data_IF_213728921611
#
_entry.id   IF_213728921611
#
_cell.length_a   1.000
_cell.length_b   1.000
_cell.length_c   1.000
_cell.angle_alpha   90.00
_cell.angle_beta   90.00
_cell.angle_gamma   90.00
#
_symmetry.space_group_name_H-M   'P 1'
#
loop_
_entity.id
_entity.type
_entity.pdbx_description
1 polymer ?
#
# COMPACT_ATOMS: atom_id res chain seq x y z
N UNK A 1 2.39 -20.15 -5.99
CA UNK A 1 1.41 -20.17 -5.01
C UNK A 1 1.09 -18.97 -4.09
N UNK A 2 -0.30 -18.58 -4.13
CA UNK A 2 -0.48 -17.63 -3.12
C UNK A 2 0.15 -17.80 -1.62
N UNK A 3 0.51 -17.08 -1.29
CA UNK A 3 0.79 -16.78 0.21
C UNK A 3 -0.23 -15.99 1.15
N UNK A 4 -1.42 -16.88 1.06
CA UNK A 4 -2.55 -16.46 2.03
C UNK A 4 -2.54 -16.78 4.14
N UNK A 5 -2.46 -16.40 4.57
CA UNK A 5 -2.47 -15.85 5.81
C UNK A 5 -3.74 -15.41 6.79
N UNK A 6 -4.76 -16.18 6.94
CA UNK A 6 -6.03 -15.75 7.58
C UNK A 6 -5.83 -16.38 8.83
N UNK A 7 -6.55 -14.54 9.59
CA UNK A 7 -6.56 -14.53 10.81
C UNK A 7 -8.29 -15.35 11.03
N UNK A 8 -9.02 -15.50 11.69
CA UNK A 8 -9.86 -15.97 12.56
C UNK A 8 -10.15 -16.20 13.53
N UNK A 9 -11.44 -16.00 13.87
CA UNK A 9 -11.64 -16.26 15.68
C UNK A 9 -12.99 -15.52 15.73
N UNK A 10 -13.96 -15.29 16.83
CA UNK A 10 -15.02 -14.80 17.20
C UNK A 10 -14.76 -13.51 16.92
N UNK A 11 -16.40 -12.88 17.11
CA UNK A 11 -16.81 -11.04 16.72
C UNK A 11 -15.99 -10.58 18.06
N UNK A 12 -15.27 -9.48 17.49
CA UNK A 12 -13.95 -8.90 18.86
C UNK A 12 -13.22 -9.96 19.73
N UNK A 13 -13.01 -10.20 19.04
CA UNK A 13 -11.28 -11.32 19.49
C UNK A 13 -9.97 -10.50 19.48
N UNK A 14 -10.39 -9.07 18.64
CA UNK A 14 -9.16 -8.67 19.03
C UNK A 14 -8.72 -8.65 17.33
N UNK A 15 -8.98 -9.03 16.26
CA UNK A 15 -8.32 -9.58 15.23
C UNK A 15 -7.61 -8.43 14.47
N UNK A 16 -8.51 -7.42 14.63
CA UNK A 16 -7.89 -5.44 13.79
C UNK A 16 -6.50 -4.93 14.98
N UNK A 17 -6.90 -5.39 15.87
CA UNK A 17 -6.57 -5.09 16.48
C UNK A 17 -4.45 -5.37 16.70
N UNK A 18 -4.76 -7.27 16.20
CA UNK A 18 -3.20 -7.74 15.74
C UNK A 18 -2.98 -7.18 14.46
N UNK A 19 -4.07 -7.48 13.34
CA UNK A 19 -3.71 -6.72 11.89
C UNK A 19 -2.92 -5.72 12.26
N UNK A 20 -3.47 -4.83 12.84
CA UNK A 20 -2.65 -3.13 13.27
C UNK A 20 -1.11 -3.19 13.80
N UNK A 21 -0.86 -4.30 15.08
CA UNK A 21 0.29 -4.98 15.00
C UNK A 21 1.53 -5.26 14.29
N UNK A 22 0.50 -6.06 13.22
CA UNK A 22 1.30 -6.87 12.24
C UNK A 22 1.88 -5.46 11.22
N UNK A 23 0.89 -4.75 10.74
CA UNK A 23 1.14 -3.48 10.01
C UNK A 23 2.82 -2.99 10.79
N UNK A 24 2.57 -2.39 11.81
CA UNK A 24 3.36 -1.41 12.37
C UNK A 24 4.70 -2.33 12.07
N UNK A 25 4.88 -3.70 12.72
CA UNK A 25 6.14 -4.33 12.81
C UNK A 25 6.70 -4.74 11.54
N UNK A 26 5.66 -4.70 10.51
CA UNK A 26 6.50 -5.01 9.14
C UNK A 26 6.67 -3.58 8.70
N UNK A 27 6.10 -2.70 9.04
CA UNK A 27 6.82 -1.03 8.04
C UNK A 27 7.79 -0.47 9.24
N UNK A 28 8.22 -1.07 10.31
CA UNK A 28 9.83 -0.98 11.39
C UNK A 28 10.09 -1.66 10.82
N UNK A 29 10.11 -2.97 9.39
CA UNK A 29 11.47 -3.45 9.05
C UNK A 29 11.64 -3.14 7.53
N UNK A 30 10.75 -1.69 7.04
CA UNK A 30 10.95 -1.82 5.87
C UNK A 30 10.55 -1.90 4.37
N UNK A 31 9.28 -2.97 5.23
CA UNK A 31 8.30 -3.48 4.29
C UNK A 31 7.36 -2.68 3.99
N UNK A 32 7.30 -2.43 2.34
CA UNK A 32 5.82 -1.73 1.77
C UNK A 32 4.71 -2.56 2.26
N UNK A 33 3.67 -1.98 3.25
CA UNK A 33 2.38 -2.78 3.17
C UNK A 33 1.16 -1.96 2.44
N UNK A 34 0.22 -2.57 2.13
CA UNK A 34 -0.73 -2.03 1.55
C UNK A 34 -2.16 -2.68 1.84
N UNK A 35 -3.24 -2.14 1.29
CA UNK A 35 -4.70 -2.56 1.54
C UNK A 35 -5.32 -1.86 2.56
N UNK A 36 -6.39 -2.09 3.39
CA UNK A 36 -6.95 -2.01 4.34
C UNK A 36 -6.99 -2.69 5.44
N UNK A 37 -7.54 -1.44 6.64
CA UNK A 37 -7.76 -2.03 7.74
C UNK A 37 -9.37 -1.56 8.45
N UNK A 38 -10.33 -2.04 9.09
CA UNK A 38 -11.81 -1.62 9.35
C UNK A 38 -11.59 -1.04 10.84
N UNK A 39 -11.75 -0.53 11.46
CA UNK A 39 -11.83 -0.07 12.39
C UNK A 39 -13.40 0.53 13.15
N UNK A 40 -13.62 0.28 14.69
CA UNK A 40 -14.58 0.32 14.91
C UNK A 40 -14.84 2.15 16.01
N UNK A 41 -15.93 2.28 15.53
CA UNK A 41 -16.16 3.60 16.18
C UNK A 41 -17.04 3.26 16.97
N UNK A 42 -16.92 3.61 18.28
CA UNK A 42 -17.64 3.26 19.76
C UNK A 42 -17.82 4.70 20.57
N UNK A 43 -19.45 4.59 20.71
CA UNK A 43 -20.17 6.16 21.65
C UNK A 43 -20.31 5.32 22.91
N UNK A 44 -20.35 5.46 24.15
CA UNK A 44 -20.21 5.21 25.47
C UNK A 44 -20.17 3.94 25.42
N UNK A 45 -18.89 2.77 25.00
CA UNK A 45 -18.91 1.85 24.83
C UNK A 45 -19.63 1.04 23.74
N UNK A 46 -20.58 1.72 23.27
CA UNK A 46 -21.83 0.57 22.23
C UNK A 46 -21.36 1.45 20.74
N UNK A 47 -20.72 0.14 19.75
CA UNK A 47 -20.12 0.35 18.90
C UNK A 47 -21.00 0.63 17.63
N UNK A 48 -21.23 2.18 17.54
CA UNK A 48 -21.72 2.86 16.36
C UNK A 48 -21.40 3.27 15.30
N UNK A 49 -20.47 2.52 14.93
CA UNK A 49 -19.80 2.94 13.36
C UNK A 49 -18.80 1.51 13.09
N UNK A 50 -18.48 1.31 12.01
CA UNK A 50 -17.50 1.34 11.61
C UNK A 50 -16.62 1.81 10.09
N UNK A 51 -15.78 1.92 10.17
CA UNK A 51 -14.66 2.66 8.96
C UNK A 51 -14.15 2.15 7.80
N UNK A 52 -13.53 2.30 7.10
CA UNK A 52 -12.77 1.65 6.37
C UNK A 52 -11.40 2.97 5.99
N UNK A 53 -10.46 2.04 6.48
CA UNK A 53 -9.05 3.26 6.55
C UNK A 53 -8.41 2.00 5.09
N UNK A 54 -7.73 3.20 3.62
CA UNK A 54 -6.66 2.63 3.17
C UNK A 54 -5.44 3.32 3.88
N UNK A 55 -4.42 1.52 4.20
CA UNK A 55 -2.88 1.67 4.57
C UNK A 55 -2.14 2.67 4.09
N UNK A 56 -2.06 2.75 2.48
CA UNK A 56 -0.82 3.11 2.03
C UNK A 56 -1.00 5.11 2.26
N UNK A 57 -2.27 6.00 2.15
CA UNK A 57 -3.00 7.08 1.65
C UNK A 57 -3.58 7.37 3.53
N UNK A 58 -3.28 6.59 4.78
CA UNK A 58 -4.63 6.86 5.71
C UNK A 58 -5.85 7.40 5.63
N UNK A 59 -6.55 7.50 4.24
CA UNK A 59 -7.76 7.77 3.97
C UNK A 59 -8.63 7.15 4.60
N UNK A 60 -9.91 7.95 5.16
CA UNK A 60 -10.21 6.85 5.98
C UNK A 60 -11.97 7.03 5.70
N UNK A 61 -12.92 6.62 5.51
CA UNK A 61 -14.42 6.75 5.08
C UNK A 61 -15.27 5.57 5.85
N UNK A 62 -16.72 6.12 6.28
CA UNK A 62 -17.85 5.37 7.16
C UNK A 62 -17.99 4.03 6.05
N UNK A 63 -17.59 2.74 6.65
CA UNK A 63 -18.34 1.57 6.36
C UNK A 63 -19.09 1.14 6.23
N UNK A 64 -20.01 1.55 7.65
CA UNK A 64 -21.29 1.12 7.85
C UNK A 64 -21.73 1.66 8.88
N UNK A 65 -22.88 1.96 9.58
CA UNK A 65 -23.32 3.05 10.44
C UNK A 65 -24.47 2.09 11.20
N UNK A 66 -25.40 2.83 12.12
CA UNK A 66 -26.76 2.08 12.90
C UNK A 66 -27.82 3.22 12.26
N UNK A 67 -26.86 4.08 11.52
CA UNK A 67 -27.50 5.54 10.64
C UNK A 67 -27.47 5.26 9.35
N UNK A 68 -28.33 5.64 8.25
CA UNK A 68 -27.87 5.46 6.96
C UNK A 68 -29.22 4.57 5.87
N UNK A 69 -28.60 4.33 4.83
CA UNK A 69 -29.36 3.36 3.36
C UNK A 69 -28.58 2.94 2.93
N UNK A 70 -29.16 1.78 2.44
CA UNK A 70 -28.45 0.26 2.20
C UNK A 70 -28.56 -0.60 2.59
N UNK A 71 -27.67 -2.10 1.91
CA UNK A 71 -28.01 -3.59 2.65
C UNK A 71 -27.74 -3.10 4.12
N UNK A 72 -28.29 -4.10 4.77
CA UNK A 72 -28.58 -4.38 6.63
C UNK A 72 -27.43 -5.27 6.63
N UNK A 73 -26.56 -5.06 7.95
CA UNK A 73 -26.06 -6.06 8.61
C UNK A 73 -26.43 -6.16 10.15
N UNK A 74 -27.36 -6.73 10.32
CA UNK A 74 -28.33 -6.73 12.29
C UNK A 74 -28.18 -5.46 11.95
N UNK A 75 -27.74 -4.45 13.09
CA UNK A 75 -28.37 -2.98 13.33
C UNK A 75 -27.57 -1.69 11.95
N UNK A 76 -26.34 -2.38 11.56
CA UNK A 76 -25.66 -1.52 10.70
C UNK A 76 -26.25 -1.55 8.77
N UNK A 77 -25.86 -0.15 8.93
CA UNK A 77 -26.29 -0.33 7.21
C UNK A 77 -25.00 0.31 6.42
N UNK A 78 -24.49 -1.09 5.59
CA UNK A 78 -23.66 -0.76 4.72
C UNK A 78 -23.50 0.66 3.52
N UNK A 79 -22.90 0.84 3.53
CA UNK A 79 -21.79 2.89 2.64
C UNK A 79 -21.44 1.29 1.55
N UNK A 80 -21.97 0.88 0.64
CA UNK A 80 -20.87 0.29 -0.66
C UNK A 80 -20.56 1.18 -1.62
N UNK A 81 -20.50 2.43 -1.77
CA UNK A 81 -20.48 3.19 -2.48
C UNK A 81 -18.65 4.08 -1.58
N UNK A 82 -18.81 3.81 -0.65
CA UNK A 82 -17.74 4.46 0.50
C UNK A 82 -16.81 3.28 0.52
N UNK A 83 -17.12 1.93 0.65
CA UNK A 83 -16.08 0.94 0.96
C UNK A 83 -15.61 0.77 -0.55
N UNK A 84 -16.41 0.64 -1.54
CA UNK A 84 -15.68 0.33 -2.88
C UNK A 84 -14.76 1.41 -2.99
N UNK A 85 -15.03 2.59 -3.14
CA UNK A 85 -14.04 3.97 -3.20
C UNK A 85 -12.69 3.52 -2.36
N UNK A 86 -12.69 2.93 -1.53
CA UNK A 86 -11.18 2.63 -0.91
C UNK A 86 -11.05 1.78 -1.25
N UNK A 87 -11.63 0.74 -1.01
CA UNK A 87 -11.22 -0.94 -1.08
C UNK A 87 -10.54 -1.33 -2.69
N UNK A 88 -11.20 -0.99 -3.78
CA UNK A 88 -11.41 -1.45 -4.97
C UNK A 88 -9.90 -0.72 -5.65
N UNK A 89 -9.65 0.47 -5.75
CA UNK A 89 -8.39 0.93 -6.02
C UNK A 89 -7.02 0.33 -5.41
N UNK A 90 -7.12 0.31 -3.67
CA UNK A 90 -5.97 -0.46 -3.18
C UNK A 90 -5.69 -1.70 -3.59
N UNK A 91 -6.89 -2.78 -3.79
CA UNK A 91 -6.85 -4.00 -4.71
C UNK A 91 -6.39 -4.02 -5.85
N UNK A 92 -6.40 -3.26 -7.04
CA UNK A 92 -5.72 -3.10 -8.26
C UNK A 92 -4.58 -3.00 -8.09
N UNK A 93 -3.59 -2.55 -6.96
CA UNK A 93 -2.29 -2.54 -6.77
C UNK A 93 -1.82 -3.37 -6.24
N UNK A 94 -2.42 -4.36 -5.21
CA UNK A 94 -1.49 -5.72 -4.85
C UNK A 94 -0.48 -5.79 -4.98
N UNK A 95 0.23 -6.01 -6.29
CA UNK A 95 1.57 -6.75 -7.00
C UNK A 95 2.26 -5.35 -6.37
N UNK A 96 2.12 -3.94 -5.72
CA UNK A 96 3.17 -3.07 -5.86
C UNK A 96 3.33 -3.03 -4.17
N UNK A 97 2.84 -3.58 -3.29
CA UNK A 97 2.71 -4.01 -1.99
C UNK A 97 4.03 -5.11 -1.99
N UNK A 98 4.62 -5.36 -0.55
CA UNK A 98 5.67 -6.78 0.03
C UNK A 98 4.83 -7.19 0.28
N UNK A 99 3.82 -7.00 1.46
CA UNK A 99 2.80 -7.80 1.92
C UNK A 99 1.08 -6.70 2.18
N UNK A 100 -0.21 -7.52 1.45
CA UNK A 100 -0.73 -6.92 1.69
C UNK A 100 -2.16 -7.50 2.96
N UNK A 101 -2.91 -6.42 3.34
CA UNK A 101 -3.44 -6.26 4.21
C UNK A 101 -5.16 -6.30 3.88
N UNK A 102 -5.91 -7.23 4.74
CA UNK A 102 -7.30 -7.20 4.06
C UNK A 102 -8.32 -6.94 5.49
N UNK A 103 -8.62 -6.56 6.24
CA UNK A 103 -9.49 -6.55 7.06
C UNK A 103 -10.96 -6.06 6.86
N UNK A 104 -11.82 -6.58 6.77
CA UNK A 104 -11.74 -8.45 6.54
C UNK A 104 -12.68 -8.40 5.31
N UNK A 105 -12.83 -10.18 5.42
CA UNK A 105 -13.69 -10.93 4.21
C UNK A 105 -14.77 -11.22 5.73
N UNK A 106 -15.30 -10.38 5.49
CA UNK A 106 -16.99 -10.28 6.33
C UNK A 106 -18.43 -10.04 6.04
N UNK A 107 -19.39 -10.30 6.92
CA UNK A 107 -20.45 -10.36 5.78
C UNK A 107 -20.85 -8.43 6.15
N UNK A 108 -19.93 -7.39 6.13
CA UNK A 108 -20.57 -6.47 5.55
C UNK A 108 -19.98 -6.24 4.08
N UNK A 109 -18.58 -6.52 3.99
CA UNK A 109 -17.70 -6.50 2.72
C UNK A 109 -17.67 -7.23 1.96
N UNK A 110 -18.43 -8.51 2.14
CA UNK A 110 -19.10 -9.38 1.07
C UNK A 110 -20.38 -8.75 0.85
N UNK A 111 -21.34 -7.50 1.11
CA UNK A 111 -22.84 -7.38 0.43
C UNK A 111 -22.15 -6.53 -0.73
N UNK A 112 -20.65 -5.84 -1.00
CA UNK A 112 -20.40 -5.79 -2.37
C UNK A 112 -20.13 -6.52 -3.34
N UNK A 113 -20.64 -6.60 -4.64
CA UNK A 113 -20.68 -7.85 -5.93
C UNK A 113 -18.91 -7.00 -6.12
N UNK A 114 -18.62 -5.97 -6.55
CA UNK A 114 -17.42 -5.72 -7.08
C UNK A 114 -16.47 -6.04 -6.06
N UNK A 115 -16.17 -5.72 -5.10
CA UNK A 115 -15.28 -6.71 -3.85
C UNK A 115 -15.08 -8.09 -4.03
N UNK A 116 -16.37 -9.08 -4.12
CA UNK A 116 -16.26 -10.42 -4.25
C UNK A 116 -15.24 -10.56 -5.33
N UNK A 117 -15.37 -10.05 -6.39
CA UNK A 117 -14.84 -10.46 -7.90
C UNK A 117 -13.42 -10.18 -7.81
N UNK A 118 -13.12 -8.88 -6.98
CA UNK A 118 -11.35 -8.58 -7.24
C UNK A 118 -10.82 -9.23 -6.35
N UNK A 119 -11.57 -9.85 -5.09
CA UNK A 119 -11.05 -10.44 -4.07
C UNK A 119 -10.38 -11.81 -4.75
N UNK A 120 -11.11 -12.32 -5.88
CA UNK A 120 -10.30 -13.35 -6.49
C UNK A 120 -8.92 -13.72 -7.13
N UNK A 121 -8.68 -12.30 -7.42
CA UNK A 121 -7.59 -12.02 -8.16
C UNK A 121 -6.61 -11.42 -7.34
N UNK A 122 -6.95 -10.97 -5.72
CA UNK A 122 -5.27 -10.30 -4.78
C UNK A 122 -5.74 -11.93 -4.21
N UNK A 123 -6.68 -12.40 -3.82
CA UNK A 123 -6.20 -14.28 -3.28
C UNK A 123 -5.42 -15.03 -4.02
N UNK A 124 -5.11 -14.77 -5.47
CA UNK A 124 -4.31 -15.60 -6.21
C UNK A 124 -3.19 -15.01 -6.56
N UNK A 125 -2.90 -13.63 -5.88
CA UNK A 125 -1.42 -12.71 -5.87
C UNK A 125 -0.67 -13.67 -5.65
N UNK A 126 0.65 -13.06 -6.50
CA UNK A 126 2.11 -13.24 -5.54
C UNK A 126 2.56 -12.73 -4.57
N UNK A 127 1.99 -11.99 -4.36
CA UNK A 127 1.73 -11.07 -2.96
C UNK A 127 1.38 -11.58 -1.83
N UNK A 128 2.29 -11.90 -0.40
CA UNK A 128 1.71 -12.77 0.89
C UNK A 128 0.53 -11.45 1.15
N UNK A 129 -0.72 -11.74 1.64
CA UNK A 129 -1.48 -11.46 2.36
C UNK A 129 -2.12 -11.90 3.67
N UNK A 130 -2.28 -10.72 4.54
CA UNK A 130 -2.63 -11.23 5.74
C UNK A 130 -3.82 -10.60 6.18
N UNK A 131 -5.02 -11.38 6.27
CA UNK A 131 -6.58 -11.23 5.20
C UNK A 131 -7.34 -11.84 7.15
N UNK A 132 -8.11 -10.84 7.93
CA UNK A 132 -9.06 -11.21 8.74
C UNK A 132 -10.05 -11.83 8.15
N UNK A 133 -10.76 -12.88 8.96
CA UNK A 133 -11.66 -13.67 8.27
C UNK A 133 -12.57 -14.19 9.21
N UNK A 134 -14.08 -14.37 8.58
CA UNK A 134 -15.02 -13.94 9.75
C UNK A 134 -15.38 -15.37 9.41
N UNK A 135 -16.25 -16.21 10.80
CA UNK A 135 -15.69 -17.81 10.93
C UNK A 135 -17.07 -18.38 9.61
N UNK A 136 -18.14 -17.47 9.22
CA UNK A 136 -18.90 -17.96 8.38
C UNK A 136 -18.52 -18.24 6.82
N UNK A 137 -17.21 -17.78 6.51
CA UNK A 137 -16.52 -17.79 5.43
C UNK A 137 -15.64 -18.83 5.56
N UNK A 138 -15.07 -19.32 6.87
CA UNK A 138 -13.78 -20.17 6.91
C UNK A 138 -13.91 -21.31 6.09
N UNK A 139 -15.04 -22.08 5.82
CA UNK A 139 -15.54 -23.39 4.55
C UNK A 139 -15.02 -22.76 3.70
N UNK A 140 -15.15 -21.74 3.16
CA UNK A 140 -15.00 -21.41 1.66
C UNK A 140 -13.45 -21.45 1.76
N UNK A 141 -12.66 -20.07 2.15
CA UNK A 141 -11.14 -19.63 2.30
C UNK A 141 -10.04 -20.63 2.95
N UNK A 142 -10.50 -21.37 3.92
CA UNK A 142 -9.40 -22.13 4.74
C UNK A 142 -8.87 -22.47 3.32
N UNK A 143 -9.09 -23.30 2.25
CA UNK A 143 -8.15 -24.18 1.58
C UNK A 143 -7.32 -23.22 0.98
N UNK A 144 -7.26 -22.08 0.49
CA UNK A 144 -6.60 -21.13 0.14
C UNK A 144 -5.19 -20.74 0.76
N UNK A 145 -5.07 -20.94 1.88
CA UNK A 145 -4.13 -20.41 2.81
C UNK A 145 -3.88 -21.30 4.05
N UNK A 146 -3.04 -20.73 4.95
CA UNK A 146 -3.09 -20.73 6.52
C UNK A 146 -3.54 -20.05 6.89
N UNK A 147 -4.70 -20.73 8.43
CA UNK A 147 -5.45 -20.44 9.21
C UNK A 147 -5.05 -20.45 10.48
N UNK A 148 -5.18 -19.02 10.97
CA UNK A 148 -4.47 -18.84 12.67
C UNK A 148 -5.65 -18.35 12.88
N UNK A 149 -6.06 -19.08 14.16
CA UNK A 149 -7.24 -18.93 15.16
C UNK A 149 -6.85 -17.81 16.45
N UNK A 150 -7.29 -16.96 16.92
CA UNK A 150 -6.99 -15.77 17.54
C UNK A 150 -8.32 -16.34 18.51
N UNK A 151 -7.53 -16.60 19.78
CA UNK A 151 -8.45 -17.07 21.11
C UNK A 151 -7.93 -15.78 22.07
N UNK A 152 -9.00 -15.59 23.28
CA UNK A 152 -8.46 -14.35 23.78
C UNK A 152 -7.17 -14.90 24.78
N UNK A 153 -6.16 -16.00 25.10
CA UNK A 153 -5.16 -15.99 25.97
C UNK A 153 -4.25 -16.64 25.07
N UNK A 154 -4.11 -16.28 23.42
CA UNK A 154 -3.39 -16.60 22.70
C UNK A 154 -2.56 -15.31 21.55
N UNK A 155 -3.03 -14.11 21.88
CA UNK A 155 -2.99 -13.20 21.15
C UNK A 155 -1.48 -12.89 20.67
N UNK A 156 -0.30 -13.39 21.60
CA UNK A 156 1.30 -13.15 21.52
C UNK A 156 1.58 -13.99 20.58
N UNK A 157 1.36 -15.42 20.96
CA UNK A 157 1.64 -16.81 20.57
C UNK A 157 1.15 -16.67 18.88
N UNK A 158 0.12 -16.09 18.25
CA UNK A 158 -0.57 -16.06 17.05
C UNK A 158 0.59 -14.95 16.24
N UNK A 159 0.46 -13.74 16.63
CA UNK A 159 1.03 -12.74 16.36
C UNK A 159 2.78 -12.80 16.11
N UNK A 160 3.28 -13.64 16.61
CA UNK A 160 4.53 -14.21 16.55
C UNK A 160 4.45 -15.25 15.09
N UNK A 161 3.77 -16.20 15.04
CA UNK A 161 3.84 -17.13 14.54
C UNK A 161 3.55 -16.66 12.64
N UNK A 162 2.35 -15.87 12.52
CA UNK A 162 1.94 -15.37 11.62
C UNK A 162 3.06 -14.09 11.11
N UNK A 163 4.22 -13.51 12.10
CA UNK A 163 5.12 -12.97 11.51
C UNK A 163 6.42 -13.35 10.94
N UNK A 164 6.66 -14.75 11.41
CA UNK A 164 7.57 -15.69 11.24
C UNK A 164 7.07 -15.94 9.67
N UNK A 165 6.06 -16.61 9.45
CA UNK A 165 5.39 -16.96 8.03
C UNK A 165 5.34 -16.14 7.03
N UNK A 166 5.20 -15.02 7.24
CA UNK A 166 5.10 -13.56 6.52
C UNK A 166 6.83 -13.38 6.13
N UNK A 167 7.63 -13.17 6.76
CA UNK A 167 8.80 -13.60 6.66
C UNK A 167 9.32 -14.19 5.94
N UNK A 168 9.33 -15.21 6.16
CA UNK A 168 9.54 -16.47 5.35
C UNK A 168 9.20 -16.44 3.97
N UNK A 169 8.13 -16.30 3.82
CA UNK A 169 7.16 -15.61 2.44
C UNK A 169 8.06 -14.98 1.61
N UNK A 170 8.47 -13.62 2.28
CA UNK A 170 9.36 -12.11 1.55
C UNK A 170 10.49 -12.87 1.11
N UNK A 171 11.21 -13.57 2.30
CA UNK A 171 12.92 -14.39 2.13
C UNK A 171 12.98 -15.11 0.89
N UNK A 172 11.58 -16.20 0.74
CA UNK A 172 11.81 -16.93 -0.60
C UNK A 172 10.75 -15.98 -2.03
N UNK A 173 10.23 -15.02 -1.66
CA UNK A 173 9.86 -13.94 -2.78
C UNK A 173 11.48 -13.11 -3.67
N UNK A 174 12.38 -12.70 -2.23
CA UNK A 174 13.23 -11.99 -3.13
C UNK A 174 13.83 -12.86 -3.56
N UNK A 175 14.50 -13.97 -3.27
CA UNK A 175 15.10 -15.28 -3.86
C UNK A 175 14.84 -15.28 -4.86
N UNK A 176 13.72 -15.76 -5.23
CA UNK A 176 12.68 -15.77 -7.04
C UNK A 176 13.60 -15.19 -7.52
N UNK A 177 13.03 -13.30 -7.11
CA UNK A 177 13.12 -12.10 -7.87
C UNK A 177 14.67 -12.29 -8.48
N UNK A 178 15.34 -12.46 -7.65
CA UNK A 178 16.87 -12.64 -7.33
C UNK A 178 17.51 -13.77 -8.80
N UNK A 179 16.44 -14.93 -8.72
CA UNK A 179 16.76 -15.80 -9.63
C UNK A 179 16.49 -15.61 -11.09
N UNK A 180 15.03 -14.77 -11.41
CA UNK A 180 14.56 -14.41 -12.38
C UNK A 180 15.16 -13.17 -13.09
N UNK A 181 16.47 -12.44 -12.21
CA UNK A 181 16.68 -11.67 -13.13
C UNK A 181 17.91 -11.67 -13.64
N UNK A 182 18.08 -11.99 -15.34
CA UNK A 182 18.31 -12.52 -16.25
C UNK A 182 20.36 -11.57 -16.13
N UNK A 183 21.52 -12.38 -15.77
CA UNK A 183 22.34 -11.86 -15.76
C UNK A 183 22.79 -10.66 -16.97
N UNK A 184 22.99 -9.43 -16.63
CA UNK A 184 22.77 -8.27 -17.36
C UNK A 184 24.50 -8.83 -18.10
N UNK A 185 24.51 -9.01 -19.22
CA UNK A 185 25.69 -9.90 -20.01
C UNK A 185 26.26 -8.50 -19.92
N UNK A 186 27.84 -8.47 -18.78
CA UNK A 186 28.48 -7.61 -19.22
C UNK A 186 29.20 -7.17 -20.35
N UNK A 187 28.80 -6.30 -21.21
CA UNK A 187 29.17 -6.11 -22.62
C UNK A 187 30.50 -5.44 -22.60
N UNK A 188 31.47 -6.89 -22.24
CA UNK A 188 33.24 -6.38 -22.82
C UNK A 188 33.29 -5.47 -23.79
N UNK A 189 33.37 -4.25 -23.50
CA UNK A 189 33.83 -2.76 -24.12
C UNK A 189 34.87 -3.74 -25.22
N UNK A 190 34.88 -3.90 -26.31
CA UNK A 190 36.00 -3.70 -27.38
C UNK A 190 36.80 -2.31 -27.34
N UNK A 191 37.81 -2.78 -27.29
CA UNK A 191 38.91 -1.14 -27.23
C UNK A 191 38.48 -0.64 -28.54
N UNK A 192 38.37 1.02 -28.26
CA UNK A 192 37.82 1.76 -29.53
C UNK A 192 39.03 2.11 -29.77
N UNK A 193 38.88 1.97 -31.25
CA UNK A 193 40.13 2.49 -32.42
C UNK A 193 39.47 3.79 -32.46
N UNK A 194 40.81 4.71 -32.31
CA UNK A 194 41.32 5.77 -31.92
C UNK A 194 40.74 6.35 -33.66
N UNK A 195 39.39 7.30 -33.57
CA UNK A 195 38.84 7.96 -34.76
C UNK A 195 39.99 9.29 -34.85
N UNK A 196 40.65 9.55 -35.56
CA UNK A 196 41.44 10.91 -35.64
C UNK A 196 40.26 12.17 -35.76
N UNK A 197 39.82 12.92 -34.49
CA UNK A 197 38.97 14.18 -34.38
C UNK A 197 39.52 15.38 -35.84
N UNK A 198 38.28 15.66 -36.60
CA UNK A 198 37.84 16.99 -37.77
C UNK A 198 38.30 18.33 -36.87
N UNK A 199 39.18 18.81 -37.34
CA UNK A 199 39.39 20.12 -36.85
C UNK A 199 38.54 21.14 -36.33
N UNK A 200 38.83 21.53 -35.54
CA UNK A 200 37.99 22.34 -35.08
C UNK A 200 37.91 23.89 -35.53
N UNK A 201 37.00 24.57 -36.57
CA UNK A 201 36.69 26.16 -36.86
C UNK A 201 37.00 26.73 -35.60
N UNK A 202 37.63 27.90 -35.85
CA UNK A 202 37.63 28.73 -35.06
C UNK A 202 36.87 29.53 -33.72
N UNK A 203 37.45 30.42 -32.92
CA UNK A 203 36.39 30.80 -31.89
C UNK A 203 35.64 32.28 -32.56
N UNK A 204 34.80 32.97 -32.39
CA UNK A 204 34.46 34.03 -32.49
C UNK A 204 35.25 34.97 -32.24
N UNK A 205 35.27 36.61 -32.36
CA UNK A 205 35.74 37.62 -32.20
C UNK A 205 35.28 38.38 -31.13
N UNK A 206 35.49 38.95 -30.25
CA UNK A 206 35.68 40.00 -29.25
C UNK A 206 34.17 40.22 -29.30
N UNK A 207 33.97 40.87 -30.55
CA UNK A 207 33.00 42.26 -30.43
C UNK A 207 31.75 41.40 -30.54
N UNK A 208 31.35 39.93 -31.24
CA UNK A 208 30.39 39.04 -30.77
C UNK A 208 29.91 38.98 -29.07
N UNK A 209 30.73 39.04 -28.78
CA UNK A 209 30.78 38.77 -27.01
C UNK A 209 30.35 40.06 -26.20
N UNK A 210 30.88 41.40 -26.71
CA UNK A 210 30.52 42.52 -26.02
C UNK A 210 28.55 42.76 -26.37
N UNK A 211 28.94 42.29 -27.62
CA UNK A 211 26.69 42.39 -27.98
C UNK A 211 25.97 41.85 -27.73
N UNK A 212 26.29 40.36 -26.85
CA UNK A 212 25.23 39.84 -25.65
C UNK A 212 25.53 40.57 -24.32
N UNK A 213 26.02 40.68 -24.13
CA UNK A 213 25.93 41.08 -22.76
C UNK A 213 25.03 42.41 -22.74
N UNK A 214 24.84 43.35 -23.09
CA UNK A 214 24.11 44.19 -23.31
C UNK A 214 22.49 44.07 -23.37
N UNK A 215 22.38 43.12 -24.02
CA UNK A 215 20.66 42.74 -23.66
C UNK A 215 20.32 41.74 -22.49
N UNK A 216 21.44 41.58 -21.69
CA UNK A 216 21.20 40.78 -20.26
C UNK A 216 21.29 41.67 -19.25
N UNK A 217 20.78 43.29 -19.50
CA UNK A 217 20.94 44.03 -18.06
C UNK A 217 19.58 44.89 -18.09
N UNK A 218 18.51 44.78 -19.03
CA UNK A 218 16.99 45.08 -19.42
C UNK A 218 16.21 44.24 -19.25
N UNK A 219 15.97 43.53 -17.86
CA UNK A 219 14.88 42.90 -17.51
C UNK A 219 15.08 42.21 -15.99
N UNK A 220 15.87 43.44 -15.12
CA UNK A 220 15.19 43.16 -13.68
C UNK A 220 14.18 43.94 -13.09
N UNK A 221 13.20 43.65 -13.53
CA UNK A 221 12.10 44.55 -12.17
C UNK A 221 10.90 42.76 -12.43
N UNK A 222 10.56 42.29 -11.21
CA UNK A 222 9.19 41.68 -10.88
C UNK A 222 9.57 40.28 -10.96
N UNK A 223 10.10 39.59 -9.76
CA UNK A 223 10.13 38.42 -9.24
C UNK A 223 11.17 38.28 -7.99
N UNK A 224 9.56 38.40 -6.77
CA UNK A 224 9.67 37.97 -5.40
C UNK A 224 10.11 36.73 -5.40
N UNK A 225 11.10 35.97 -4.69
CA UNK A 225 11.45 34.69 -5.35
C UNK A 225 10.07 33.81 -4.49
N UNK A 226 10.29 32.68 -5.01
CA UNK A 226 9.87 31.18 -4.20
C UNK A 226 9.82 31.22 -2.46
N UNK A 227 11.11 31.61 -2.40
CA UNK A 227 12.05 31.23 -1.09
C UNK A 227 11.41 32.54 -0.37
N UNK A 228 11.43 33.33 -0.45
CA UNK A 228 10.71 34.68 0.50
C UNK A 228 9.03 34.30 1.02
N UNK A 229 8.69 33.41 -0.11
CA UNK A 229 6.90 32.86 0.03
C UNK A 229 6.93 31.25 0.85
N UNK A 230 8.35 31.05 1.05
CA UNK A 230 8.70 29.45 1.84
C UNK A 230 8.80 30.21 2.85
N UNK A 231 9.60 31.09 3.63
CA UNK A 231 10.04 32.13 4.73
C UNK A 231 8.90 32.34 5.54
N UNK A 232 8.02 32.91 4.66
CA UNK A 232 6.40 33.58 5.68
C UNK A 232 5.64 32.31 5.95
N UNK A 233 5.56 31.08 5.24
CA UNK A 233 4.30 30.21 5.62
C UNK A 233 5.63 29.18 6.49
N UNK A 234 6.73 29.15 6.82
CA UNK A 234 6.95 28.49 7.82
C UNK A 234 7.58 29.21 9.48
N UNK A 235 6.91 30.62 9.32
CA UNK A 235 7.11 31.39 10.82
C UNK A 235 8.87 31.81 11.46
N UNK A 236 9.83 31.84 10.49
CA UNK A 236 11.09 32.18 10.68
C UNK A 236 11.31 33.50 10.54
#
# INVERSE_FOLDING_TARGET
MPQNFFVTGKPNAGKTTLLKRLIEYLEDREFKVGGFISPEERHHGTRTAFHIVDIESGKERLLASVEGSGPKVSKYHVNLLSFEKTVLPAMKKVDKYDVFVIDQIGRMEMKSKKFRRELDNVLDSDTPLIVSLHNDYLPKYKALGKVFRLTSNKHEAVLLDIMEEVESSLKKKKKKKARKKPAKKKAKRKPAKKKKAPRKKAPPSEEAKKKAMKELEGEEEKGKGLLDTIKDLLGF
#
